data_IF_142265071074
#
_entry.id   IF_142265071074
#
_cell.length_a   1.000
_cell.length_b   1.000
_cell.length_c   1.000
_cell.angle_alpha   90.00
_cell.angle_beta   90.00
_cell.angle_gamma   90.00
#
_symmetry.space_group_name_H-M   'P 1'
#
loop_
_entity.id
_entity.type
_entity.pdbx_description
1 polymer ?
#
# COMPACT_ATOMS: atom_id res chain seq x y z
N UNK A 1 8.33 -7.40 15.98
CA UNK A 1 7.17 -7.36 16.97
C UNK A 1 5.77 -7.62 15.88
N UNK A 2 4.85 -7.83 17.07
CA UNK A 2 3.37 -8.03 16.04
C UNK A 2 3.25 -6.66 15.74
N UNK A 3 2.85 -6.56 14.42
CA UNK A 3 2.66 -4.98 13.87
C UNK A 3 1.20 -5.06 13.38
N UNK A 4 0.37 -4.14 13.27
CA UNK A 4 -1.22 -3.24 13.44
C UNK A 4 -1.55 -2.89 12.03
N UNK A 5 -2.18 -3.50 10.92
CA UNK A 5 -2.76 -2.24 9.76
C UNK A 5 -3.43 -1.24 10.29
N UNK A 6 -2.19 -0.02 9.88
CA UNK A 6 -2.52 1.00 9.64
C UNK A 6 -3.08 2.08 8.34
N UNK A 7 -3.82 2.44 8.16
CA UNK A 7 -4.18 3.08 6.47
C UNK A 7 -4.41 4.82 6.83
N UNK A 8 -3.62 5.15 6.12
CA UNK A 8 -3.63 6.99 5.96
C UNK A 8 -4.03 7.43 4.96
N UNK A 9 -4.95 8.06 4.73
CA UNK A 9 -5.01 8.94 3.20
C UNK A 9 -4.65 9.82 3.71
N UNK A 10 -3.64 9.96 2.64
CA UNK A 10 -2.38 11.26 2.60
C UNK A 10 -2.80 12.49 1.80
N UNK A 11 -3.60 11.96 0.63
CA UNK A 11 -3.61 13.38 -0.32
C UNK A 11 -5.09 12.67 -1.28
N UNK A 12 -5.93 13.41 -1.77
CA UNK A 12 -6.51 12.85 -3.10
C UNK A 12 -6.84 13.97 -4.16
N UNK A 13 -7.98 13.74 -4.98
CA UNK A 13 -8.30 15.30 -5.84
C UNK A 13 -8.86 15.68 -5.38
N UNK A 14 -8.60 17.39 -5.13
CA UNK A 14 -9.71 17.88 -4.66
C UNK A 14 -10.55 17.92 -5.36
N UNK A 15 -12.22 18.01 -4.39
CA UNK A 15 -13.63 18.17 -4.82
C UNK A 15 -13.51 17.01 -6.07
N UNK A 16 -13.01 15.35 -5.52
CA UNK A 16 -12.88 14.27 -6.64
C UNK A 16 -14.32 14.42 -7.85
N UNK A 17 -15.61 14.65 -6.26
CA UNK A 17 -17.23 14.28 -7.25
C UNK A 17 -16.97 15.26 -8.10
N UNK A 18 -16.92 16.60 -8.10
CA UNK A 18 -16.77 18.01 -9.42
C UNK A 18 -15.94 17.51 -10.59
N UNK A 19 -14.81 16.93 -10.45
CA UNK A 19 -13.87 16.83 -11.28
C UNK A 19 -14.54 15.71 -11.73
N UNK A 20 -15.13 14.51 -11.23
CA UNK A 20 -15.88 13.42 -12.34
C UNK A 20 -16.72 14.01 -12.99
N UNK A 21 -17.45 15.04 -12.24
CA UNK A 21 -18.83 15.26 -12.65
C UNK A 21 -18.61 16.20 -14.12
N UNK A 22 -17.09 17.13 -13.88
CA UNK A 22 -17.09 18.16 -15.26
C UNK A 22 -16.51 16.81 -16.65
N UNK A 23 -15.69 16.05 -15.78
CA UNK A 23 -14.88 15.12 -17.37
C UNK A 23 -16.08 14.59 -18.38
N UNK A 24 -17.05 13.69 -17.14
CA UNK A 24 -18.42 13.44 -17.81
C UNK A 24 -19.30 14.07 -18.58
N UNK A 25 -19.80 15.08 -17.92
CA UNK A 25 -21.15 16.14 -18.57
C UNK A 25 -19.90 17.17 -19.61
N UNK A 26 -18.45 17.18 -19.73
CA UNK A 26 -17.50 17.55 -20.97
C UNK A 26 -18.09 16.95 -22.28
N UNK A 27 -17.97 15.68 -22.05
CA UNK A 27 -18.09 14.65 -23.33
C UNK A 27 -19.79 14.82 -23.60
N UNK A 28 -20.99 15.39 -23.17
CA UNK A 28 -22.59 15.57 -23.42
C UNK A 28 -22.63 16.51 -23.36
N UNK A 29 -22.16 17.99 -23.39
CA UNK A 29 -22.30 19.36 -23.10
C UNK A 29 -22.30 20.32 -24.43
N UNK A 30 -22.60 21.01 -24.77
CA UNK A 30 -22.46 22.13 -25.73
C UNK A 30 -22.00 23.34 -25.40
N UNK A 31 -22.12 23.49 -23.81
CA UNK A 31 -21.37 24.70 -23.09
C UNK A 31 -20.24 25.00 -23.14
N UNK A 32 -19.72 25.84 -22.78
CA UNK A 32 -18.02 26.54 -22.79
C UNK A 32 -17.85 25.61 -21.51
N UNK A 33 -16.59 25.66 -21.02
CA UNK A 33 -16.04 24.93 -19.80
C UNK A 33 -16.29 25.66 -18.75
N UNK A 34 -16.58 27.28 -18.59
CA UNK A 34 -16.85 27.95 -17.63
C UNK A 34 -18.22 27.89 -17.15
N UNK A 35 -18.87 28.18 -17.88
CA UNK A 35 -20.35 27.89 -17.89
C UNK A 35 -20.70 26.31 -17.30
N UNK A 36 -20.06 25.24 -17.53
CA UNK A 36 -20.17 23.87 -17.07
C UNK A 36 -19.92 24.01 -15.20
N UNK A 37 -18.74 24.94 -15.44
CA UNK A 37 -17.98 24.69 -14.11
C UNK A 37 -19.23 25.18 -12.69
N UNK A 38 -19.28 26.42 -13.18
CA UNK A 38 -20.17 27.42 -12.37
C UNK A 38 -21.76 26.47 -11.95
N UNK A 39 -22.05 25.47 -13.11
CA UNK A 39 -23.14 24.50 -12.50
C UNK A 39 -22.56 23.49 -11.86
N UNK A 40 -21.69 22.92 -12.10
CA UNK A 40 -21.01 22.12 -10.87
C UNK A 40 -20.19 22.25 -9.71
N UNK A 41 -20.07 23.56 -9.39
CA UNK A 41 -19.94 24.31 -8.09
C UNK A 41 -20.93 24.27 -7.34
N UNK A 42 -22.01 24.40 -7.98
CA UNK A 42 -22.91 25.12 -7.34
C UNK A 42 -23.98 23.84 -6.62
N UNK A 43 -23.83 22.87 -6.99
CA UNK A 43 -24.91 21.78 -6.64
C UNK A 43 -24.30 20.61 -6.10
N UNK A 44 -24.64 19.64 -5.30
CA UNK A 44 -24.21 18.13 -5.21
C UNK A 44 -23.99 17.10 -6.12
N UNK A 45 -22.96 16.73 -6.40
CA UNK A 45 -22.74 15.71 -7.70
C UNK A 45 -23.08 14.17 -7.43
N UNK A 46 -23.00 13.97 -5.66
CA UNK A 46 -23.08 12.52 -5.21
C UNK A 46 -24.00 11.58 -6.26
N UNK A 47 -25.46 11.89 -6.32
CA UNK A 47 -26.55 10.99 -7.27
C UNK A 47 -26.28 11.04 -8.51
N UNK A 48 -25.14 11.91 -8.85
CA UNK A 48 -24.74 11.72 -10.66
C UNK A 48 -23.39 10.87 -10.85
N UNK A 49 -22.51 10.95 -9.35
CA UNK A 49 -21.55 10.28 -9.65
C UNK A 49 -21.91 8.83 -9.96
N UNK A 50 -22.87 8.76 -8.63
CA UNK A 50 -23.47 7.24 -8.58
C UNK A 50 -24.49 6.95 -9.97
N UNK A 51 -25.09 7.95 -10.48
CA UNK A 51 -25.87 7.61 -11.68
C UNK A 51 -24.77 6.78 -12.98
N UNK A 52 -23.48 6.91 -13.34
CA UNK A 52 -22.61 7.00 -13.75
C UNK A 52 -21.85 5.60 -13.50
N UNK A 53 -21.52 5.07 -12.17
CA UNK A 53 -20.91 4.40 -11.65
C UNK A 53 -22.23 2.79 -12.14
N UNK A 54 -23.51 3.21 -11.73
CA UNK A 54 -24.72 2.27 -12.15
C UNK A 54 -24.83 1.81 -13.59
N UNK A 55 -24.80 3.09 -14.84
CA UNK A 55 -24.39 2.56 -16.05
C UNK A 55 -23.14 2.25 -16.68
N UNK A 56 -22.10 2.19 -16.24
CA UNK A 56 -20.67 1.44 -16.11
C UNK A 56 -20.17 2.95 -16.91
N UNK A 57 -20.09 3.84 -16.79
CA UNK A 57 -19.55 4.61 -17.43
C UNK A 57 -18.53 4.67 -16.52
N UNK A 58 -17.64 4.37 -16.56
CA UNK A 58 -16.01 4.72 -15.60
C UNK A 58 -14.77 5.63 -15.91
N UNK A 59 -14.80 5.96 -17.29
CA UNK A 59 -13.63 6.77 -17.80
C UNK A 59 -13.48 8.18 -16.43
N UNK A 60 -14.77 8.76 -16.91
CA UNK A 60 -14.49 9.53 -15.63
C UNK A 60 -14.30 9.73 -14.43
N UNK A 61 -14.79 8.34 -13.84
CA UNK A 61 -14.00 8.07 -12.63
C UNK A 61 -12.16 8.42 -12.18
N UNK A 62 -11.74 7.97 -13.63
CA UNK A 62 -10.32 7.56 -13.26
C UNK A 62 -9.78 8.90 -13.12
N UNK A 63 -10.47 10.05 -13.33
CA UNK A 63 -9.76 11.52 -12.83
C UNK A 63 -9.47 11.94 -11.81
N UNK A 64 -10.50 11.43 -10.93
CA UNK A 64 -9.79 11.58 -9.18
C UNK A 64 -8.69 10.67 -8.63
N UNK A 65 -8.07 10.68 -8.02
CA UNK A 65 -7.20 9.63 -7.62
C UNK A 65 -7.04 10.07 -5.96
N UNK A 66 -6.69 9.50 -5.27
CA UNK A 66 -6.59 8.95 -3.76
C UNK A 66 -4.86 8.46 -3.46
N UNK A 67 -4.04 8.90 -2.64
CA UNK A 67 -3.19 8.09 -1.76
C UNK A 67 -3.29 8.28 -0.79
N UNK A 68 -2.65 7.21 -0.37
CA UNK A 68 -2.95 6.19 1.22
C UNK A 68 -1.31 5.82 1.24
N UNK A 69 -0.78 5.85 2.45
CA UNK A 69 0.18 5.40 3.40
C UNK A 69 -0.12 4.00 3.73
N UNK A 70 0.35 2.96 3.93
CA UNK A 70 0.05 1.99 4.28
C UNK A 70 0.88 1.65 5.05
N UNK A 71 1.12 0.68 6.52
CA UNK A 71 1.65 -0.24 7.54
C UNK A 71 0.95 -0.76 8.00
N UNK A 72 1.80 -2.02 8.60
CA UNK A 72 0.98 -3.26 9.17
C UNK A 72 0.78 -4.56 8.19
N UNK A 73 1.34 -4.33 7.08
CA UNK A 73 0.83 -5.30 6.01
C UNK A 73 2.27 -6.15 6.10
N UNK A 74 1.88 -7.26 5.33
CA UNK A 74 2.96 -8.59 5.54
C UNK A 74 3.37 -7.97 3.66
N UNK A 75 4.41 -8.96 3.93
CA UNK A 75 5.18 -8.95 2.78
C UNK A 75 4.19 -9.49 1.72
N UNK A 76 3.89 -10.53 2.04
CA UNK A 76 3.03 -11.35 1.25
C UNK A 76 1.75 -11.06 0.75
N UNK A 77 0.93 -10.22 1.42
CA UNK A 77 0.11 -8.99 1.58
C UNK A 77 0.68 -8.10 0.21
N UNK A 78 1.83 -7.35 0.04
CA UNK A 78 2.50 -6.08 -0.40
C UNK A 78 2.46 -7.13 -2.11
N UNK A 79 2.72 -8.29 -1.73
CA UNK A 79 3.35 -8.85 -3.43
C UNK A 79 1.90 -9.04 -4.16
N UNK A 80 0.83 -9.18 -3.68
CA UNK A 80 -0.52 -9.29 -4.26
C UNK A 80 -1.26 -7.75 -4.39
N UNK A 81 -1.00 -6.57 -3.69
CA UNK A 81 -1.12 -5.64 -3.82
C UNK A 81 -0.93 -4.97 -5.35
N UNK A 82 0.61 -5.20 -5.26
CA UNK A 82 1.50 -4.53 -6.07
C UNK A 82 1.01 -5.26 -7.86
N UNK A 83 -0.18 -6.20 -7.59
CA UNK A 83 -0.68 -6.65 -9.01
C UNK A 83 -1.69 -5.79 -9.65
N UNK A 84 -1.90 -5.16 -8.64
CA UNK A 84 -3.21 -3.81 -9.42
C UNK A 84 -1.97 -2.90 -10.30
N UNK A 85 -2.01 -3.16 -12.03
CA UNK A 85 -0.77 -2.12 -12.81
C UNK A 85 -1.44 -0.71 -12.65
N UNK A 86 -3.25 -0.23 -12.34
CA UNK A 86 -3.40 0.95 -12.68
C UNK A 86 -3.23 1.72 -10.97
N UNK A 87 -2.16 1.66 -11.02
CA UNK A 87 -1.63 2.39 -9.88
C UNK A 87 0.15 2.93 -9.50
N UNK A 88 0.09 3.97 -8.50
CA UNK A 88 1.90 3.85 -7.92
C UNK A 88 2.10 3.19 -6.88
N UNK A 89 3.15 2.99 -6.80
CA UNK A 89 3.90 2.69 -5.63
C UNK A 89 5.50 3.10 -5.32
N UNK A 90 5.12 3.29 -4.04
CA UNK A 90 6.48 3.66 -3.26
C UNK A 90 6.46 2.77 -1.99
N UNK A 91 7.65 1.65 -1.99
CA UNK A 91 7.58 0.55 -0.67
C UNK A 91 8.86 0.44 0.11
N UNK A 92 9.01 0.63 1.29
CA UNK A 92 9.46 0.22 2.38
C UNK A 92 11.07 -1.16 1.83
N UNK A 93 11.83 -0.39 1.18
CA UNK A 93 12.98 -1.61 0.48
C UNK A 93 13.75 -2.80 1.60
N UNK A 94 13.57 -3.75 1.79
CA UNK A 94 14.47 -4.81 2.63
C UNK A 94 16.28 -4.54 2.29
N UNK A 95 16.53 -3.63 1.14
CA UNK A 95 17.91 -3.80 0.96
C UNK A 95 18.50 -1.90 1.82
N UNK A 96 17.57 -1.29 1.51
CA UNK A 96 18.24 -0.05 1.99
C UNK A 96 18.16 0.32 3.68
N UNK A 97 16.75 -0.79 4.03
CA UNK A 97 16.66 -0.28 5.44
C UNK A 97 17.08 -2.13 5.76
N UNK A 98 17.75 -1.66 7.20
CA UNK A 98 18.29 -2.94 7.48
C UNK A 98 17.43 -3.20 8.78
N UNK A 99 17.08 -4.76 8.99
CA UNK A 99 15.75 -5.47 9.64
C UNK A 99 16.99 -5.42 11.17
N UNK A 100 18.78 -5.58 10.96
CA UNK A 100 19.12 -5.91 12.27
C UNK A 100 18.66 -5.24 13.67
N UNK A 101 17.81 -4.15 13.77
CA UNK A 101 17.90 -3.81 15.03
C UNK A 101 16.09 -4.53 15.66
N UNK A 102 15.53 -5.37 14.42
CA UNK A 102 14.70 -6.06 14.52
C UNK A 102 13.70 -5.74 13.74
N UNK A 103 12.88 -6.85 12.71
CA UNK A 103 11.68 -6.98 12.02
C UNK A 103 10.63 -7.02 12.68
N UNK A 104 9.37 -6.01 12.21
CA UNK A 104 8.11 -6.14 12.96
C UNK A 104 7.55 -7.36 11.65
N UNK A 105 6.50 -8.01 11.97
CA UNK A 105 5.89 -9.00 11.45
C UNK A 105 3.86 -8.99 11.34
N UNK A 106 3.64 -9.21 10.25
CA UNK A 106 1.61 -9.57 11.10
C UNK A 106 1.55 -11.13 10.62
N UNK A 107 0.95 -11.32 12.07
CA UNK A 107 0.27 -12.80 12.41
C UNK A 107 -1.03 -12.86 11.80
N UNK A 108 -1.45 -14.14 10.81
CA UNK A 108 -2.52 -14.54 10.19
C UNK A 108 -3.56 -14.98 11.47
N UNK A 109 -4.87 -14.23 11.04
CA UNK A 109 -5.90 -14.07 12.73
C UNK A 109 -6.18 -15.76 13.03
N UNK A 110 -6.23 -16.39 12.22
CA UNK A 110 -6.36 -18.15 12.57
C UNK A 110 -5.33 -18.43 12.92
N UNK A 111 -3.98 -18.02 13.06
CA UNK A 111 -2.68 -18.45 13.81
C UNK A 111 -3.29 -17.47 15.18
N UNK A 112 -3.60 -16.13 15.01
CA UNK A 112 -3.54 -15.62 16.11
C UNK A 112 -3.88 -16.43 17.55
N UNK A 113 -5.57 -16.36 16.80
CA UNK A 113 -6.27 -16.90 17.74
C UNK A 113 -6.60 -17.93 18.65
N UNK A 114 -5.04 -19.22 18.04
CA UNK A 114 -5.33 -20.24 18.37
C UNK A 114 -4.07 -20.06 18.91
N UNK A 115 -3.58 -20.21 20.86
CA UNK A 115 -2.06 -19.90 21.75
C UNK A 115 -1.61 -20.79 21.17
N UNK A 116 -1.77 -22.18 20.50
CA UNK A 116 -0.22 -22.95 20.83
C UNK A 116 0.18 -22.30 18.78
N UNK A 117 -0.63 -22.32 18.22
CA UNK A 117 -0.11 -21.67 16.89
C UNK A 117 0.84 -20.08 16.50
N UNK A 118 0.22 -19.99 17.42
CA UNK A 118 0.36 -18.14 17.49
C UNK A 118 2.00 -18.45 18.64
N UNK A 119 2.14 -19.46 19.36
CA UNK A 119 3.45 -19.13 19.95
C UNK A 119 4.74 -20.13 18.88
N UNK A 120 4.07 -21.38 18.36
CA UNK A 120 4.89 -21.60 17.29
C UNK A 120 6.02 -20.83 16.41
N UNK A 121 4.55 -19.75 16.13
CA UNK A 121 4.73 -18.77 14.98
C UNK A 121 6.02 -17.50 15.75
N UNK A 122 5.91 -17.61 16.69
CA UNK A 122 6.26 -16.26 17.34
C UNK A 122 8.14 -16.87 17.42
N UNK A 123 7.96 -18.01 17.83
CA UNK A 123 9.03 -18.44 17.97
C UNK A 123 10.21 -18.67 16.60
N UNK A 124 9.49 -19.08 15.48
CA UNK A 124 9.86 -19.30 14.19
C UNK A 124 10.37 -17.67 13.79
N UNK A 125 9.31 -16.52 14.12
CA UNK A 125 9.83 -14.91 13.56
C UNK A 125 11.06 -14.84 14.26
N UNK A 126 11.68 -15.33 15.44
CA UNK A 126 12.55 -15.03 16.56
C UNK A 126 13.84 -15.58 15.90
N UNK A 127 13.73 -16.70 15.34
CA UNK A 127 14.58 -17.70 14.78
C UNK A 127 14.83 -17.48 13.64
N UNK A 128 13.79 -16.63 12.64
CA UNK A 128 14.25 -15.82 11.08
C UNK A 128 15.13 -14.33 11.88
N UNK A 129 14.50 -13.90 12.84
CA UNK A 129 15.84 -12.62 13.17
C UNK A 129 17.20 -12.85 13.25
N UNK A 130 17.62 -13.94 14.44
CA UNK A 130 18.35 -14.45 14.55
C UNK A 130 20.06 -15.25 13.43
N UNK A 131 18.83 -15.65 12.23
CA UNK A 131 19.10 -16.22 11.27
C UNK A 131 19.65 -14.85 10.21
N UNK A 132 19.14 -13.86 10.50
CA UNK A 132 19.05 -12.61 9.51
C UNK A 132 20.17 -12.02 10.25
N UNK A 133 20.25 -11.44 11.15
CA UNK A 133 21.30 -11.06 12.10
C UNK A 133 22.96 -11.82 12.03
N UNK A 134 22.42 -12.78 11.83
CA UNK A 134 24.02 -13.84 11.60
C UNK A 134 24.38 -13.81 10.23
N UNK A 135 23.78 -13.75 9.22
CA UNK A 135 23.78 -13.27 7.93
C UNK A 135 24.47 -12.14 7.56
N UNK A 136 23.99 -10.84 7.97
CA UNK A 136 24.56 -9.56 7.93
C UNK A 136 25.91 -10.13 8.66
N UNK A 137 26.04 -10.03 9.79
CA UNK A 137 26.95 -10.54 10.26
C UNK A 137 28.37 -11.33 9.78
N UNK A 138 28.45 -12.35 9.28
CA UNK A 138 28.75 -13.11 8.08
C UNK A 138 29.19 -12.50 6.80
N UNK A 139 28.81 -11.49 6.25
CA UNK A 139 29.03 -10.72 4.86
C UNK A 139 29.09 -9.58 5.31
N UNK A 140 29.53 -8.97 6.29
CA UNK A 140 29.94 -8.37 7.14
C UNK A 140 31.97 -8.23 7.26
N UNK A 141 31.74 -9.47 7.64
CA UNK A 141 33.24 -10.07 8.14
C UNK A 141 33.56 -10.55 6.34
N UNK A 142 32.72 -10.59 5.41
CA UNK A 142 33.81 -11.01 4.35
C UNK A 142 33.99 -9.74 3.88
N UNK A 143 33.82 -8.47 4.10
CA UNK A 143 33.49 -7.15 3.37
C UNK A 143 32.49 -6.69 2.80
N UNK A 144 31.57 -7.80 2.29
CA UNK A 144 30.18 -7.10 1.93
C UNK A 144 29.45 -6.39 3.00
N UNK A 145 28.96 -5.35 2.93
CA UNK A 145 28.51 -4.39 3.64
C UNK A 145 27.57 -3.65 3.19
N UNK A 146 26.40 -3.08 4.15
CA UNK A 146 25.21 -1.93 4.28
C UNK A 146 23.66 -2.98 2.81
N UNK A 147 23.90 -1.89 1.81
CA UNK A 147 22.95 -2.54 1.40
C UNK A 147 23.01 -3.95 -0.02
N UNK A 148 24.55 -4.05 -0.07
CA UNK A 148 24.63 -6.08 -0.93
C UNK A 148 24.56 -6.54 0.04
N UNK A 149 25.09 -6.52 1.87
CA UNK A 149 24.74 -7.35 2.95
C UNK A 149 23.61 -7.76 3.04
N UNK A 150 22.65 -6.80 3.30
CA UNK A 150 20.83 -6.21 3.50
C UNK A 150 20.22 -7.33 2.43
N UNK A 151 20.32 -6.79 1.23
CA UNK A 151 19.92 -7.19 -0.02
C UNK A 151 20.04 -9.00 -0.12
N UNK A 152 21.12 -10.03 0.71
CA UNK A 152 21.37 -11.40 0.41
C UNK A 152 20.76 -11.73 2.02
N UNK A 153 20.75 -10.91 2.83
CA UNK A 153 20.31 -11.45 4.49
C UNK A 153 18.99 -11.64 4.37
N UNK A 154 17.98 -10.54 4.05
CA UNK A 154 16.79 -10.61 3.33
C UNK A 154 15.98 -11.52 3.10
N UNK A 155 16.65 -12.48 2.71
CA UNK A 155 16.25 -14.07 1.96
C UNK A 155 15.79 -14.59 3.19
N UNK A 156 16.24 -14.95 4.42
CA UNK A 156 15.90 -15.58 5.71
C UNK A 156 15.02 -14.36 6.88
N UNK A 157 14.16 -13.26 5.66
CA UNK A 157 13.44 -12.92 6.42
C UNK A 157 11.65 -13.89 5.68
N UNK A 158 10.99 -13.79 6.44
CA UNK A 158 9.82 -14.63 6.16
C UNK A 158 8.61 -13.52 5.59
N UNK A 159 7.13 -14.49 4.34
CA UNK A 159 6.97 -14.03 3.98
C UNK A 159 5.54 -12.72 4.98
N UNK A 160 6.14 -12.70 6.43
CA UNK A 160 4.69 -12.12 7.34
C UNK A 160 5.90 -11.01 7.37
N UNK A 161 7.09 -10.89 7.41
CA UNK A 161 7.97 -9.55 7.83
C UNK A 161 6.99 -8.38 7.13
N UNK A 162 6.75 -7.50 8.19
CA UNK A 162 6.06 -6.15 7.89
C UNK A 162 6.80 -5.20 6.24
N UNK A 163 6.02 -4.29 5.78
CA UNK A 163 6.11 -3.87 5.05
C UNK A 163 5.07 -2.69 5.24
N UNK A 164 6.15 -1.16 4.64
CA UNK A 164 5.19 -0.15 4.99
C UNK A 164 5.21 0.15 3.02
N UNK A 165 4.12 0.87 2.73
CA UNK A 165 3.76 1.25 1.50
C UNK A 165 2.88 2.75 1.23
N UNK A 166 3.12 3.03 0.42
CA UNK A 166 2.40 4.79 -0.24
C UNK A 166 2.13 3.49 -1.48
N UNK A 167 0.72 4.26 -1.94
CA UNK A 167 0.19 3.57 -3.19
C UNK A 167 -0.95 4.95 -3.41
N UNK A 168 -0.62 5.56 -5.16
CA UNK A 168 -1.69 6.32 -5.38
C UNK A 168 -2.80 5.46 -6.76
N UNK A 169 -4.14 5.56 -6.53
CA UNK A 169 -4.56 5.40 -8.00
C UNK A 169 -6.33 5.90 -7.71
#
# INVERSE_FOLDING_TARGET
>A
MESKLKVFLVRHTPYPEETIAMAAKLCYSPSDIESLRGKIETRDQKAFVEKLVKIGHMSPIEHASFTFAIEGISRACSHQLVRHRLASYSQQSQRYVSEEAGFDYVIPPVIKDDKELKVFFEKFMAEAQETYNYLVKKLNEKGIKGEAANQDARFALPNAAETKIMVTM
#
